data_IF_999332388763
#
_entry.id   IF_999332388763
#
_cell.length_a   1.000
_cell.length_b   1.000
_cell.length_c   1.000
_cell.angle_alpha   90.00
_cell.angle_beta   90.00
_cell.angle_gamma   90.00
#
_symmetry.space_group_name_H-M   'P 1'
#
loop_
_entity.id
_entity.type
_entity.pdbx_description
1 polymer ?
#
# COMPACT_ATOMS: atom_id res chain seq x y z
N UNK A 1 15.88 -9.40 1.26
CA UNK A 1 14.58 -9.82 1.80
C UNK A 1 13.91 -9.55 0.55
N UNK A 2 12.74 -10.12 0.27
CA UNK A 2 11.76 -9.67 -0.53
C UNK A 2 10.57 -8.80 -0.04
N UNK A 3 10.20 -8.09 -0.65
CA UNK A 3 8.72 -6.74 -0.22
C UNK A 3 7.55 -7.97 0.08
N UNK A 4 6.86 -7.38 0.97
CA UNK A 4 5.87 -8.23 1.25
C UNK A 4 4.73 -7.14 0.11
N UNK A 5 3.55 -8.29 -0.21
CA UNK A 5 2.69 -7.50 -1.03
C UNK A 5 2.00 -6.20 -0.68
N UNK A 6 2.14 -5.79 0.48
CA UNK A 6 1.59 -4.59 1.25
C UNK A 6 2.65 -3.56 1.49
N UNK A 7 4.01 -4.12 1.26
CA UNK A 7 5.18 -3.04 1.15
C UNK A 7 5.53 -2.69 -0.35
N UNK A 8 4.86 -3.14 -0.87
CA UNK A 8 4.75 -3.29 -2.80
C UNK A 8 3.88 -2.13 -2.85
N UNK A 9 2.38 -2.14 -2.63
CA UNK A 9 1.68 -1.29 -2.64
C UNK A 9 1.63 -0.01 -2.21
N UNK A 10 2.28 0.33 -0.81
CA UNK A 10 2.68 1.24 -0.30
C UNK A 10 3.94 2.02 -1.42
N UNK A 11 4.86 1.27 -1.67
CA UNK A 11 5.67 1.71 -2.54
C UNK A 11 5.08 2.22 -4.20
N UNK A 12 4.31 1.79 -4.70
CA UNK A 12 3.43 2.06 -5.64
C UNK A 12 2.63 3.20 -5.34
N UNK A 13 2.05 3.23 -4.16
CA UNK A 13 1.53 4.78 -4.03
C UNK A 13 2.06 5.87 -3.72
N UNK A 14 3.78 5.69 -3.01
CA UNK A 14 4.60 6.34 -2.71
C UNK A 14 4.18 7.12 -1.17
N UNK A 15 3.52 5.78 -0.34
CA UNK A 15 3.17 5.90 0.49
C UNK A 15 4.30 5.75 1.69
N UNK A 16 4.55 6.34 2.70
CA UNK A 16 5.85 5.74 3.38
C UNK A 16 5.92 5.55 4.93
N UNK A 17 6.11 4.52 5.83
CA UNK A 17 6.17 4.51 6.98
C UNK A 17 5.90 5.37 8.42
N UNK A 18 6.80 6.33 7.51
CA UNK A 18 7.21 7.52 8.59
C UNK A 18 5.68 8.34 8.40
N UNK A 19 5.57 8.71 7.10
CA UNK A 19 3.67 9.29 6.80
C UNK A 19 2.54 8.62 7.70
N UNK A 20 2.58 7.45 7.71
CA UNK A 20 2.03 6.56 8.68
C UNK A 20 1.58 6.60 9.57
N UNK A 21 2.77 6.67 10.05
CA UNK A 21 3.37 6.91 12.09
C UNK A 21 2.93 8.37 12.02
N UNK A 22 3.13 9.44 11.34
CA UNK A 22 3.15 10.76 11.71
C UNK A 22 1.40 11.10 11.59
N UNK A 23 0.61 10.44 10.33
CA UNK A 23 -0.74 10.86 9.83
C UNK A 23 -1.69 10.09 10.80
N UNK A 24 -1.17 9.02 11.75
CA UNK A 24 -1.79 8.20 12.88
C UNK A 24 -1.40 8.36 14.08
N UNK A 25 -0.17 8.96 14.30
CA UNK A 25 -0.15 9.33 15.58
C UNK A 25 0.88 7.67 16.14
N UNK A 26 0.71 6.94 15.49
CA UNK A 26 1.83 5.61 15.95
C UNK A 26 3.03 6.07 15.93
N UNK A 27 3.97 5.21 16.94
CA UNK A 27 5.05 4.93 17.11
C UNK A 27 5.52 4.22 15.50
N UNK A 28 6.80 5.11 14.70
CA UNK A 28 7.62 4.54 13.38
C UNK A 28 8.05 3.12 13.76
N UNK A 29 8.79 2.98 14.47
CA UNK A 29 9.03 1.50 14.47
C UNK A 29 8.12 0.75 14.64
N UNK A 30 6.52 0.23 14.89
CA UNK A 30 5.55 -0.55 15.55
C UNK A 30 4.93 -0.25 13.85
N UNK A 31 4.70 0.31 13.34
CA UNK A 31 4.15 0.38 12.44
C UNK A 31 5.06 0.21 11.06
N UNK A 32 6.43 0.08 11.12
CA UNK A 32 7.17 -0.26 10.21
C UNK A 32 6.89 -2.05 10.26
N UNK A 33 7.29 -2.83 11.34
CA UNK A 33 7.56 -3.92 12.16
C UNK A 33 6.18 -4.50 11.65
N UNK A 34 4.66 -3.87 11.44
CA UNK A 34 3.45 -4.44 10.89
C UNK A 34 3.44 -4.26 9.79
N UNK A 35 4.18 -3.58 9.06
CA UNK A 35 4.08 -3.69 7.47
C UNK A 35 4.64 -4.76 7.40
N UNK A 36 5.91 -4.60 7.11
CA UNK A 36 6.93 -6.11 7.12
C UNK A 36 6.44 -7.47 7.69
N UNK A 37 4.81 -7.41 8.57
CA UNK A 37 4.41 -8.35 9.27
C UNK A 37 5.53 -9.18 10.14
N UNK A 38 6.00 -8.66 10.97
CA UNK A 38 6.78 -8.87 11.60
C UNK A 38 6.11 -8.35 13.38
N UNK A 39 5.11 -8.00 13.19
CA UNK A 39 4.14 -7.69 14.18
C UNK A 39 2.74 -7.71 14.28
N UNK A 40 1.91 -8.23 14.97
CA UNK A 40 0.32 -8.30 14.77
C UNK A 40 -0.61 -7.55 15.51
N UNK A 41 -0.30 -6.54 16.08
CA UNK A 41 -1.02 -5.91 16.55
C UNK A 41 -2.26 -5.11 15.82
N UNK A 42 -3.73 -5.68 16.78
CA UNK A 42 -4.66 -5.41 16.09
C UNK A 42 -4.84 -3.61 15.54
N UNK A 43 -4.52 -2.83 16.93
CA UNK A 43 -4.72 -1.41 16.97
C UNK A 43 -3.71 -0.98 15.85
N UNK A 44 -2.78 -1.24 15.61
CA UNK A 44 -1.63 -0.69 14.13
C UNK A 44 -2.17 -0.88 13.19
N UNK A 45 -2.48 -2.61 12.94
CA UNK A 45 -3.14 -2.76 11.81
C UNK A 45 -3.99 -2.22 11.11
N UNK A 46 -5.52 -2.22 12.31
CA UNK A 46 -6.73 -1.68 11.95
C UNK A 46 -6.57 -0.36 11.96
N UNK A 47 -5.74 0.96 12.58
CA UNK A 47 -5.14 2.08 12.08
C UNK A 47 -4.57 2.22 10.79
N UNK A 48 -3.68 1.13 10.01
CA UNK A 48 -2.61 1.28 8.78
C UNK A 48 -4.19 0.59 7.83
N UNK A 49 -5.04 0.21 7.68
CA UNK A 49 -6.43 -0.31 7.25
C UNK A 49 -6.89 1.25 6.90
N UNK A 50 -7.60 1.41 8.16
CA UNK A 50 -8.20 2.79 8.08
C UNK A 50 -7.43 4.14 7.17
N UNK A 51 -6.30 4.42 7.53
CA UNK A 51 -5.23 5.16 6.71
C UNK A 51 -5.72 5.00 4.90
N UNK A 52 -5.14 3.44 4.70
CA UNK A 52 -5.08 3.10 3.37
C UNK A 52 -6.85 3.19 3.07
N UNK A 53 -7.53 3.85 3.52
CA UNK A 53 -9.09 3.19 3.26
C UNK A 53 -9.62 1.92 2.58
N UNK A 54 -8.83 0.63 3.43
CA UNK A 54 -8.95 -0.71 2.96
C UNK A 54 -9.52 -1.32 4.23
N UNK A 55 -10.55 -2.50 3.51
CA UNK A 55 -10.85 -3.52 4.97
C UNK A 55 -9.71 -3.94 5.08
N UNK A 56 -10.03 -4.47 6.76
CA UNK A 56 -8.81 -4.80 7.31
C UNK A 56 -8.63 -6.32 6.97
N UNK A 57 -9.83 -6.90 6.61
CA UNK A 57 -9.55 -8.44 6.09
C UNK A 57 -8.71 -8.76 4.47
N UNK A 58 -9.00 -7.48 3.60
CA UNK A 58 -8.24 -7.04 2.42
C UNK A 58 -6.47 -7.04 2.88
N UNK A 59 -6.47 -6.41 4.28
CA UNK A 59 -5.25 -6.47 4.47
C UNK A 59 -4.06 -7.82 5.48
N UNK A 60 -5.00 -8.01 5.91
CA UNK A 60 -4.50 -9.05 6.78
C UNK A 60 -5.91 -10.33 7.05
N UNK A 61 -6.61 -10.50 6.38
CA UNK A 61 -7.72 -11.95 6.29
C UNK A 61 -6.27 -12.96 5.40
N UNK A 62 -7.34 -13.69 5.62
CA UNK A 62 -6.56 -15.29 5.28
C UNK A 62 -6.59 -14.86 3.56
N UNK A 63 -7.20 -14.42 2.76
CA UNK A 63 -6.99 -13.95 1.20
C UNK A 63 -6.43 -12.92 0.94
N UNK A 64 -5.67 -11.83 1.86
CA UNK A 64 -5.48 -10.92 1.90
C UNK A 64 -3.94 -10.64 0.66
N UNK A 65 -3.13 -11.26 0.69
CA UNK A 65 -2.13 -11.82 -0.33
C UNK A 65 -2.69 -11.78 -1.46
N UNK A 66 -3.81 -12.29 -2.13
CA UNK A 66 -3.99 -12.15 -3.44
C UNK A 66 -5.08 -10.99 -3.50
N UNK A 67 -5.92 -10.37 -2.47
CA UNK A 67 -6.15 -8.94 -2.61
C UNK A 67 -5.30 -7.94 -3.34
N UNK A 68 -4.36 -8.12 -2.35
CA UNK A 68 -3.31 -7.48 -2.51
C UNK A 68 -2.87 -6.94 -4.09
N UNK A 69 -2.29 -8.14 -3.95
CA UNK A 69 -1.88 -8.57 -5.74
C UNK A 69 -2.75 -7.68 -6.92
N UNK A 70 -3.96 -8.51 -6.68
CA UNK A 70 -5.51 -7.73 -7.78
C UNK A 70 -5.18 -6.11 -7.58
N UNK A 71 -5.43 -5.20 -6.20
CA UNK A 71 -5.06 -4.46 -6.39
C UNK A 71 -3.53 -3.52 -6.61
N UNK A 72 -2.17 -4.03 -6.54
CA UNK A 72 -1.68 -3.52 -6.78
C UNK A 72 -1.86 -3.99 -8.99
N UNK A 73 -2.21 -4.63 -9.22
CA UNK A 73 -2.73 -4.53 -10.68
C UNK A 73 -3.19 -3.58 -11.07
N UNK A 74 -4.39 -3.50 -10.49
CA UNK A 74 -5.27 -2.41 -11.15
C UNK A 74 -4.34 -1.00 -10.83
N UNK A 75 -3.48 -0.68 -10.04
CA UNK A 75 -2.78 0.69 -9.82
C UNK A 75 -1.61 0.92 -11.05
N UNK A 76 -1.47 -0.42 -10.97
CA UNK A 76 -0.05 -0.13 -12.40
C UNK A 76 -0.97 0.25 -13.73
N UNK A 77 -2.22 -0.65 -14.14
CA UNK A 77 -2.97 -0.21 -15.27
C UNK A 77 -3.57 0.97 -14.96
N UNK A 78 -3.58 1.61 -14.30
CA UNK A 78 -4.28 2.89 -14.09
C UNK A 78 -2.76 3.86 -14.42
N UNK A 79 -1.63 4.13 -13.81
CA UNK A 79 -0.71 4.33 -13.79
C UNK A 79 -0.04 4.39 -15.40
N UNK A 80 0.10 3.04 -16.04
CA UNK A 80 0.46 2.85 -17.50
C UNK A 80 -0.68 3.96 -18.35
N UNK A 81 -1.85 3.88 -18.11
CA UNK A 81 -2.55 4.39 -19.04
C UNK A 81 -2.61 5.85 -18.86
N UNK A 82 -2.32 6.72 -18.07
CA UNK A 82 -2.06 7.91 -17.23
C UNK A 82 -0.37 8.50 -18.30
N UNK A 83 0.32 7.44 -18.21
CA UNK A 83 1.41 7.88 -18.49
C UNK A 83 1.78 7.60 -20.07
N UNK A 84 0.71 6.76 -20.74
CA UNK A 84 0.59 6.65 -22.49
C UNK A 84 0.06 7.49 -22.33
N UNK A 85 -0.80 8.17 -21.83
CA UNK A 85 -2.05 9.40 -22.12
C UNK A 85 -1.07 10.42 -22.59
N UNK A 86 -0.13 11.07 -21.28
CA UNK A 86 0.49 11.80 -21.07
C UNK A 86 1.49 12.09 -22.19
N UNK A 87 2.15 10.62 -22.70
CA UNK A 87 3.35 10.96 -24.01
C UNK A 87 2.70 10.87 -25.07
N UNK A 88 1.90 10.39 -25.38
CA UNK A 88 0.21 10.84 -26.65
C UNK A 88 0.83 12.30 -26.52
N UNK A 89 -0.16 12.76 -25.81
CA UNK A 89 -0.60 14.17 -25.82
C UNK A 89 1.36 15.43 -25.81
N UNK A 90 2.03 14.50 -25.52
CA UNK A 90 3.39 15.40 -25.70
C UNK A 90 4.26 15.13 -26.94
N UNK A 91 3.90 14.13 -27.58
CA UNK A 91 5.12 13.33 -28.60
C UNK A 91 4.49 13.07 -29.83
N UNK A 92 3.03 12.95 -29.69
CA UNK A 92 1.90 12.65 -30.95
C UNK A 92 0.97 13.50 -31.45
N UNK A 93 0.22 14.40 -30.45
CA UNK A 93 -0.11 15.18 -30.62
C UNK A 93 -0.03 16.47 -30.48
#
# INVERSE_FOLDING_TARGET
MTKTPLQKLLSLRRISATQIASDTGLGYHAVQKTIKNQRHSSRIRGAIAKYLDLDYEYLWGEQAADYLKELIRCEIDKKTATTAHHLTQKFLD
#
